data_IF_424041016410
#
_entry.id   IF_424041016410
#
_cell.length_a   1.000
_cell.length_b   1.000
_cell.length_c   1.000
_cell.angle_alpha   90.00
_cell.angle_beta   90.00
_cell.angle_gamma   90.00
#
_symmetry.space_group_name_H-M   'P 1'
#
loop_
_entity.id
_entity.type
_entity.pdbx_description
1 polymer ?
#
# COMPACT_ATOMS: atom_id res chain seq x y z
N UNK A 1 0.48 23.19 17.32
CA UNK A 1 -0.79 23.44 17.10
C UNK A 1 -1.93 22.02 17.34
N UNK A 2 -2.74 22.22 18.54
CA UNK A 2 -4.11 21.90 19.12
C UNK A 2 -4.84 21.52 17.56
N UNK A 3 -4.98 20.11 17.39
CA UNK A 3 -6.08 19.69 16.13
C UNK A 3 -7.24 19.23 17.42
N UNK A 4 -8.15 20.67 16.71
CA UNK A 4 -9.38 20.73 17.32
C UNK A 4 -10.71 20.08 16.97
N UNK A 5 -10.68 19.22 16.85
CA UNK A 5 -12.21 18.69 17.79
C UNK A 5 -12.88 20.03 18.32
N UNK A 6 -14.12 20.91 18.13
CA UNK A 6 -14.59 22.01 18.44
C UNK A 6 -15.05 20.92 20.04
N UNK A 7 -14.81 21.06 20.92
CA UNK A 7 -15.30 21.10 22.33
C UNK A 7 -16.84 20.82 22.13
N UNK A 8 -17.44 19.64 22.29
CA UNK A 8 -19.15 19.77 22.19
C UNK A 8 -19.35 19.05 20.57
N UNK A 9 -18.64 18.37 19.42
CA UNK A 9 -18.68 18.18 18.28
C UNK A 9 -18.23 16.46 18.26
N UNK A 10 -19.10 15.50 17.91
CA UNK A 10 -18.42 14.51 17.79
C UNK A 10 -17.24 14.60 16.89
N UNK A 11 -16.18 13.53 17.05
CA UNK A 11 -14.53 13.35 15.97
C UNK A 11 -15.64 12.93 14.93
N UNK A 12 -14.65 13.15 13.66
CA UNK A 12 -15.20 12.48 12.22
C UNK A 12 -14.98 10.65 12.28
N UNK A 13 -15.59 9.99 11.81
CA UNK A 13 -15.22 8.75 11.72
C UNK A 13 -14.49 8.43 10.53
N UNK A 14 -13.51 7.26 10.59
CA UNK A 14 -12.80 7.11 9.76
C UNK A 14 -12.59 5.65 9.47
N UNK A 15 -12.70 4.50 8.87
CA UNK A 15 -12.98 3.15 8.75
C UNK A 15 -11.83 3.03 8.11
N UNK A 16 -10.91 1.95 8.14
CA UNK A 16 -9.25 1.46 7.63
C UNK A 16 -9.26 0.09 7.42
N UNK A 17 -9.43 -0.37 5.77
CA UNK A 17 -9.62 -1.55 5.42
C UNK A 17 -8.43 -2.05 4.96
N UNK A 18 -7.33 -2.96 6.25
CA UNK A 18 -6.50 -3.52 6.04
C UNK A 18 -5.11 -2.68 6.86
N UNK A 19 -4.73 -3.42 7.57
CA UNK A 19 -3.38 -2.97 8.98
C UNK A 19 -2.42 -3.04 8.15
N UNK A 20 -1.72 -2.96 7.43
CA UNK A 20 -0.48 -3.01 6.44
C UNK A 20 0.34 -2.48 6.78
N UNK A 21 1.36 -1.37 5.94
CA UNK A 21 1.88 -0.71 6.10
C UNK A 21 0.83 1.00 5.71
N UNK A 22 0.05 0.52 4.86
CA UNK A 22 -1.00 1.78 4.01
C UNK A 22 -1.43 2.07 5.57
N UNK A 23 -2.47 0.96 6.01
CA UNK A 23 -3.49 1.32 6.79
C UNK A 23 -2.66 1.98 8.16
N UNK A 24 -1.68 1.26 8.47
CA UNK A 24 -1.07 2.10 9.91
C UNK A 24 -0.23 3.19 9.96
N UNK A 25 -0.13 3.84 8.66
CA UNK A 25 0.24 5.12 8.49
C UNK A 25 -1.08 6.10 8.42
N UNK A 26 -2.08 5.83 7.44
CA UNK A 26 -3.50 6.22 7.24
C UNK A 26 -4.22 6.67 8.87
N UNK A 27 -3.91 5.25 9.47
CA UNK A 27 -4.66 5.38 11.05
C UNK A 27 -3.91 6.71 11.98
N UNK A 28 -2.52 6.61 11.76
CA UNK A 28 -2.02 7.41 12.36
C UNK A 28 -1.93 8.50 12.63
N UNK A 29 -2.03 9.61 11.01
CA UNK A 29 -2.73 10.64 10.47
C UNK A 29 -4.02 11.10 10.92
N UNK A 30 -5.03 9.55 10.65
CA UNK A 30 -6.36 10.30 11.78
C UNK A 30 -6.31 10.49 12.89
N UNK A 31 -5.51 9.43 13.61
CA UNK A 31 -6.05 9.74 15.08
C UNK A 31 -5.08 11.41 15.54
N UNK A 32 -3.97 11.33 14.42
CA UNK A 32 -3.32 12.78 15.29
C UNK A 32 -4.18 14.16 14.48
N UNK A 33 -5.27 13.89 13.88
CA UNK A 33 -6.34 14.87 13.69
C UNK A 33 -7.39 14.63 14.59
N UNK A 34 -7.56 13.58 15.66
CA UNK A 34 -8.65 13.50 16.46
C UNK A 34 -9.57 13.07 15.88
N UNK A 35 -9.76 12.46 14.79
CA UNK A 35 -10.38 10.94 14.37
C UNK A 35 -10.98 10.02 15.06
N UNK A 36 -12.23 9.72 14.83
CA UNK A 36 -12.24 8.46 15.69
C UNK A 36 -12.31 7.14 14.87
N UNK A 37 -10.74 6.31 14.86
CA UNK A 37 -10.48 5.62 13.85
C UNK A 37 -10.83 4.31 14.27
N UNK A 38 -11.55 3.24 12.96
CA UNK A 38 -11.35 2.05 13.29
C UNK A 38 -10.50 1.81 12.19
N UNK A 39 -9.52 0.33 12.77
CA UNK A 39 -9.36 -0.85 11.84
C UNK A 39 -9.66 -1.59 11.37
N UNK A 40 -9.73 -2.40 10.23
CA UNK A 40 -10.74 -3.52 9.89
C UNK A 40 -9.38 -4.60 9.12
N UNK A 41 -9.07 -5.82 9.55
CA UNK A 41 -8.28 -6.73 9.00
C UNK A 41 -8.09 -7.99 9.46
N UNK A 42 -8.15 -8.72 8.86
CA UNK A 42 -8.00 -10.43 8.58
C UNK A 42 -6.99 -11.58 9.58
N UNK A 43 -6.06 -10.68 9.70
CA UNK A 43 -4.74 -11.26 10.70
C UNK A 43 -4.92 -10.63 12.23
N UNK A 44 -5.84 -11.67 13.12
CA UNK A 44 -5.96 -11.72 14.16
C UNK A 44 -4.11 -11.06 15.21
N UNK A 45 -3.09 -11.80 15.04
CA UNK A 45 -1.96 -10.85 15.10
C UNK A 45 -1.26 -9.45 14.97
N UNK A 46 -1.79 -9.44 13.48
CA UNK A 46 -1.46 -7.60 12.74
C UNK A 46 -2.92 -6.85 13.94
N UNK A 47 -4.09 -7.27 14.08
CA UNK A 47 -4.94 -6.36 14.79
C UNK A 47 -4.39 -6.15 17.05
N UNK A 48 -3.83 -7.04 17.00
CA UNK A 48 -3.26 -7.22 18.83
C UNK A 48 -2.09 -5.96 18.08
N UNK A 49 -0.70 -6.22 17.64
CA UNK A 49 -0.02 -5.48 17.08
C UNK A 49 -0.32 -3.55 17.01
N UNK A 50 -1.63 -3.91 16.39
CA UNK A 50 -2.36 -2.02 16.34
C UNK A 50 -2.83 -1.82 17.38
N UNK A 51 -3.21 -2.77 18.13
CA UNK A 51 -3.79 -2.05 19.52
C UNK A 51 -2.76 -1.78 20.47
N UNK A 52 -1.41 -2.66 20.66
CA UNK A 52 -0.25 -1.86 21.23
C UNK A 52 0.38 -0.99 20.87
N UNK A 53 0.66 -0.58 19.16
CA UNK A 53 0.87 0.56 19.01
C UNK A 53 0.17 2.04 19.13
N UNK A 54 -0.87 1.86 19.25
CA UNK A 54 -1.85 2.64 19.22
C UNK A 54 -2.55 3.13 20.86
N UNK A 55 -2.07 2.07 21.59
CA UNK A 55 -2.43 1.90 23.21
C UNK A 55 -3.75 2.15 23.34
N UNK A 56 -4.78 1.41 22.66
CA UNK A 56 -6.23 1.50 22.13
C UNK A 56 -7.04 2.73 21.84
N UNK A 57 -6.16 3.66 21.00
CA UNK A 57 -6.71 4.80 20.98
C UNK A 57 -7.50 4.57 19.42
N UNK A 58 -6.84 3.32 18.75
CA UNK A 58 -7.51 3.05 17.67
C UNK A 58 -8.66 1.64 18.04
N UNK A 59 -9.80 1.52 17.45
CA UNK A 59 -10.71 -0.05 17.39
C UNK A 59 -10.03 -0.39 16.43
N UNK A 60 -9.39 -2.01 16.83
CA UNK A 60 -9.18 -2.91 16.22
C UNK A 60 -10.60 -4.04 15.76
N UNK A 61 -11.50 -4.30 14.18
CA UNK A 61 -11.86 -4.94 14.29
C UNK A 61 -11.50 -6.24 13.24
N UNK A 62 -11.94 -7.39 13.58
CA UNK A 62 -11.66 -8.74 12.48
C UNK A 62 -12.87 -8.55 11.45
N UNK A 63 -12.03 -8.86 10.22
CA UNK A 63 -12.84 -8.96 8.78
C UNK A 63 -13.65 -9.64 8.64
N UNK A 64 -15.11 -9.32 9.17
CA UNK A 64 -16.26 -10.01 8.84
C UNK A 64 -17.19 -9.19 7.80
N UNK A 65 -18.01 -9.78 7.36
CA UNK A 65 -18.93 -8.96 6.20
C UNK A 65 -19.48 -8.03 7.02
N UNK A 66 -20.69 -8.70 8.18
CA UNK A 66 -20.91 -7.45 8.65
C UNK A 66 -20.67 -6.31 9.68
N UNK A 67 -18.97 -6.59 9.95
CA UNK A 67 -18.29 -5.82 10.36
C UNK A 67 -17.78 -4.79 9.41
N UNK A 68 -17.45 -5.22 8.09
CA UNK A 68 -16.97 -4.27 7.00
C UNK A 68 -18.27 -3.38 6.73
N UNK A 69 -19.84 -3.73 6.48
CA UNK A 69 -21.12 -3.41 6.64
C UNK A 69 -21.15 -1.92 8.09
N UNK A 70 -20.88 -2.50 8.34
CA UNK A 70 -21.27 -1.62 9.85
C UNK A 70 -20.31 -0.21 9.88
N UNK A 71 -18.92 -0.80 10.04
CA UNK A 71 -17.98 0.47 10.09
C UNK A 71 -18.05 1.01 8.57
N UNK A 72 -17.98 0.62 7.50
CA UNK A 72 -18.13 1.39 6.54
C UNK A 72 -19.09 2.00 6.32
N UNK A 73 -20.45 1.72 6.33
CA UNK A 73 -21.89 1.93 6.46
C UNK A 73 -21.70 3.61 7.68
N UNK A 74 -21.39 3.40 8.85
CA UNK A 74 -21.27 4.62 9.73
C UNK A 74 -19.87 5.59 9.53
N UNK A 75 -18.78 5.20 8.84
CA UNK A 75 -17.70 6.54 8.62
C UNK A 75 -18.42 7.40 7.69
N UNK A 76 -17.53 8.62 8.11
CA UNK A 76 -17.44 9.71 6.93
C UNK A 76 -16.64 9.18 6.03
N UNK A 77 -15.23 8.66 6.47
CA UNK A 77 -14.57 8.49 5.31
C UNK A 77 -13.56 6.94 5.66
N UNK A 78 -13.68 6.14 4.16
CA UNK A 78 -13.36 4.82 4.29
C UNK A 78 -12.11 4.80 3.32
N UNK A 79 -11.02 4.33 3.94
CA UNK A 79 -9.73 4.51 3.55
C UNK A 79 -9.01 2.71 2.78
N UNK A 80 -9.66 2.27 1.49
CA UNK A 80 -8.91 1.40 1.24
C UNK A 80 -7.08 1.12 1.40
N UNK A 81 -7.04 0.25 2.20
CA UNK A 81 -5.32 -0.20 2.85
C UNK A 81 -5.23 -1.54 2.20
N UNK A 82 -5.79 -2.44 1.62
CA UNK A 82 -5.67 -4.00 1.51
C UNK A 82 -4.69 -3.78 0.12
N UNK A 83 -3.06 -4.06 0.48
CA UNK A 83 -2.32 -4.70 -0.16
C UNK A 83 -2.61 -6.20 -0.83
N UNK A 84 -2.57 -7.14 -1.98
CA UNK A 84 -2.05 -8.22 -1.77
C UNK A 84 -0.65 -7.80 -3.12
N UNK A 85 0.25 -8.69 -2.42
CA UNK A 85 1.26 -8.83 -3.88
C UNK A 85 0.84 -9.24 -4.61
N UNK A 86 0.78 -8.71 -6.26
CA UNK A 86 0.10 -9.80 -7.43
C UNK A 86 -0.79 -9.93 -7.50
N UNK A 87 -1.88 -8.98 -6.84
CA UNK A 87 -3.00 -9.12 -6.90
C UNK A 87 -3.18 -7.46 -7.00
N UNK A 88 -4.65 -7.25 -7.94
CA UNK A 88 -5.78 -6.05 -8.47
C UNK A 88 -6.10 -5.56 -7.48
N UNK A 89 -5.70 -4.98 -6.36
CA UNK A 89 -6.09 -4.24 -5.30
C UNK A 89 -5.61 -2.85 -5.15
N UNK A 90 -4.49 -2.94 -5.25
CA UNK A 90 -4.62 -1.17 -5.20
C UNK A 90 -5.12 -0.45 -6.23
N UNK A 91 -4.90 1.00 -6.05
CA UNK A 91 -5.92 1.64 -7.21
C UNK A 91 -5.06 1.70 -8.29
N UNK A 92 -3.83 1.56 -8.56
CA UNK A 92 -2.70 1.53 -9.75
C UNK A 92 -2.86 0.14 -10.19
N UNK A 93 -3.61 -0.99 -9.80
CA UNK A 93 -4.12 -2.18 -10.06
C UNK A 93 -5.46 -2.63 -10.45
N UNK A 94 -6.14 -1.63 -10.13
CA UNK A 94 -7.79 -1.94 -9.72
C UNK A 94 -8.92 -1.87 -8.84
N UNK A 95 -7.80 -1.49 -7.60
CA UNK A 95 -8.52 -1.00 -6.25
C UNK A 95 -9.11 -1.81 -5.38
N UNK A 96 -9.53 -1.61 -3.98
CA UNK A 96 -9.87 -2.74 -3.57
C UNK A 96 -12.10 -2.38 -3.45
N UNK A 97 -11.88 -1.10 -4.01
CA UNK A 97 -13.63 -1.43 -4.28
C UNK A 97 -14.27 -1.20 -5.49
N UNK A 98 -15.29 -2.01 -6.01
CA UNK A 98 -15.66 -1.94 -7.15
C UNK A 98 -16.01 -1.08 -7.82
N UNK A 99 -16.86 0.18 -7.31
CA UNK A 99 -16.72 1.16 -7.86
C UNK A 99 -15.94 2.04 -8.12
N UNK A 100 -14.30 1.73 -7.65
CA UNK A 100 -12.96 2.37 -7.49
C UNK A 100 -12.12 1.90 -9.18
N UNK A 101 -12.02 3.52 -9.97
CA UNK A 101 -11.22 3.19 -10.91
C UNK A 101 -10.29 4.69 -10.44
N UNK A 102 -8.68 4.48 -11.48
CA UNK A 102 -7.81 5.35 -11.23
C UNK A 102 -8.60 6.51 -11.78
N UNK A 103 -7.79 7.75 -11.02
CA UNK A 103 -8.07 8.85 -11.26
C UNK A 103 -6.51 10.03 -11.42
N UNK A 104 -6.44 10.96 -11.95
CA UNK A 104 -5.02 11.94 -11.86
C UNK A 104 -5.32 13.14 -10.73
N UNK A 105 -3.98 13.57 -10.55
CA UNK A 105 -3.96 14.61 -9.78
C UNK A 105 -4.60 15.60 -9.98
N UNK A 106 -4.67 16.05 -11.68
CA UNK A 106 -5.74 17.11 -12.17
C UNK A 106 -7.40 16.99 -12.08
N UNK A 107 -7.57 15.72 -11.72
CA UNK A 107 -9.26 15.49 -11.40
C UNK A 107 -9.04 14.42 -10.78
N UNK A 108 -9.24 14.77 -9.71
CA UNK A 108 -8.58 13.43 -8.47
C UNK A 108 -9.60 12.70 -7.68
N UNK A 109 -11.17 13.39 -8.47
CA UNK A 109 -12.35 12.70 -7.52
C UNK A 109 -13.06 13.02 -8.66
N UNK A 110 -14.55 11.54 -8.43
CA UNK A 110 -15.53 11.29 -8.64
C UNK A 110 -16.54 10.78 -7.70
N UNK A 111 -17.88 11.54 -8.45
CA UNK A 111 -18.92 10.75 -7.65
C UNK A 111 -19.76 9.25 -7.99
N UNK A 112 -19.87 8.47 -6.95
CA UNK A 112 -20.48 7.01 -7.14
C UNK A 112 -21.61 6.98 -5.89
N UNK A 113 -23.22 7.23 -6.58
CA UNK A 113 -24.35 6.61 -5.07
C UNK A 113 -23.78 7.58 -4.35
N UNK A 114 -23.07 9.43 -4.46
CA UNK A 114 -23.45 10.10 -3.55
C UNK A 114 -22.00 9.96 -2.27
N UNK A 115 -21.41 8.72 -2.75
CA UNK A 115 -19.71 8.93 -2.42
C UNK A 115 -18.81 9.41 -3.30
N UNK A 116 -18.04 10.36 -2.52
CA UNK A 116 -16.63 11.11 -3.57
C UNK A 116 -15.95 9.86 -3.12
N UNK A 117 -15.30 9.53 -4.33
CA UNK A 117 -13.98 8.55 -4.59
C UNK A 117 -12.78 9.14 -5.03
N UNK A 118 -11.99 8.90 -4.45
CA UNK A 118 -10.65 9.54 -4.31
C UNK A 118 -9.61 8.77 -5.02
N UNK A 119 -9.22 8.23 -6.06
CA UNK A 119 -8.62 7.60 -6.81
C UNK A 119 -7.31 7.47 -7.23
N UNK A 120 -6.53 8.77 -6.70
CA UNK A 120 -5.44 8.96 -7.83
C UNK A 120 -4.14 8.32 -7.82
N UNK A 121 -3.65 7.93 -8.92
CA UNK A 121 -2.58 6.53 -8.66
C UNK A 121 -1.23 7.68 -8.70
N UNK A 122 -0.21 6.66 -8.44
CA UNK A 122 1.13 7.56 -8.01
C UNK A 122 0.65 8.71 -7.07
N UNK A 123 0.09 8.13 -5.87
CA UNK A 123 0.33 9.16 -4.82
C UNK A 123 1.53 9.97 -4.36
N UNK A 124 2.56 8.89 -4.15
CA UNK A 124 4.02 9.37 -3.43
C UNK A 124 4.55 10.88 -4.59
N UNK A 125 3.87 10.66 -5.72
CA UNK A 125 4.17 11.40 -6.76
C UNK A 125 4.11 13.15 -6.28
N UNK A 126 2.89 12.96 -5.59
CA UNK A 126 2.36 14.96 -4.84
C UNK A 126 3.58 15.16 -4.13
N UNK A 127 4.16 14.28 -3.30
CA UNK A 127 5.23 15.05 -2.38
C UNK A 127 6.89 14.07 -2.99
N UNK A 128 7.05 15.11 -4.27
CA UNK A 128 8.48 14.18 -4.76
C UNK A 128 9.81 14.30 -3.96
N UNK A 129 9.44 15.28 -3.11
CA UNK A 129 11.12 15.66 -2.30
C UNK A 129 10.88 14.86 -0.74
N UNK A 130 10.28 14.07 -0.42
CA UNK A 130 9.62 13.39 1.02
C UNK A 130 9.87 11.54 -0.02
N UNK A 131 9.14 11.33 -1.12
CA UNK A 131 9.08 10.48 -1.66
C UNK A 131 10.36 9.70 -2.42
N UNK A 132 11.01 10.88 -3.26
CA UNK A 132 12.50 10.40 -3.29
C UNK A 132 13.31 10.53 -2.11
N UNK A 133 13.21 10.86 -1.11
CA UNK A 133 14.01 10.62 -0.24
C UNK A 133 13.67 9.40 0.04
N UNK A 134 12.94 9.00 0.54
CA UNK A 134 12.20 7.92 1.02
C UNK A 134 12.67 6.56 0.46
N UNK A 135 12.51 6.40 -1.43
CA UNK A 135 12.87 6.09 -2.28
C UNK A 135 14.40 5.69 -2.24
N UNK A 136 15.02 6.61 -2.30
CA UNK A 136 16.38 6.52 -2.16
C UNK A 136 16.85 5.77 -0.84
N UNK A 137 16.95 6.12 0.18
CA UNK A 137 17.01 5.14 1.24
C UNK A 137 16.76 3.89 0.42
N UNK A 138 15.78 3.65 -0.05
CA UNK A 138 15.58 2.33 0.38
C UNK A 138 16.14 1.71 -0.73
N UNK A 139 17.02 1.83 -1.66
CA UNK A 139 17.26 1.96 -2.99
C UNK A 139 18.65 1.98 -2.91
N UNK A 140 19.58 3.22 -2.70
CA UNK A 140 21.10 3.15 -2.62
C UNK A 140 21.73 1.90 -2.32
N UNK A 141 21.80 1.59 -1.15
CA UNK A 141 22.59 0.11 -1.34
C UNK A 141 22.76 -0.74 -2.31
N UNK A 142 21.77 -0.87 -3.04
CA UNK A 142 21.38 -1.88 -4.04
C UNK A 142 22.00 -1.03 -5.19
N UNK A 143 21.81 0.39 -5.77
CA UNK A 143 22.14 1.37 -6.86
C UNK A 143 23.92 1.38 -6.64
N UNK A 144 24.58 1.62 -5.07
CA UNK A 144 25.91 1.44 -5.21
C UNK A 144 26.52 -0.04 -5.30
N UNK A 145 25.96 -1.04 -4.85
CA UNK A 145 26.42 -2.45 -5.11
C UNK A 145 26.43 -2.90 -6.29
N UNK A 146 25.37 -2.36 -7.32
CA UNK A 146 25.11 -2.09 -8.77
C UNK A 146 26.36 -1.44 -9.44
N UNK A 147 26.77 -0.03 -9.26
CA UNK A 147 27.87 0.65 -9.51
C UNK A 147 29.10 0.22 -9.83
N UNK A 148 29.51 -0.88 -8.18
CA UNK A 148 30.87 -1.43 -7.50
C UNK A 148 31.16 -2.53 -8.31
N UNK A 149 30.08 -3.91 -8.77
CA UNK A 149 30.09 -4.99 -8.87
C UNK A 149 29.74 -4.90 -10.56
N UNK A 150 28.97 -4.32 -11.01
CA UNK A 150 28.02 -4.74 -12.08
C UNK A 150 26.60 -5.39 -12.05
N UNK A 151 26.93 -7.07 -13.03
CA UNK A 151 25.94 -7.94 -12.46
C UNK A 151 26.37 -8.99 -11.21
N UNK A 152 27.79 -8.97 -11.14
CA UNK A 152 28.43 -9.79 -9.78
C UNK A 152 27.30 -9.15 -8.95
N UNK A 153 26.79 -8.07 -8.64
CA UNK A 153 25.99 -7.92 -7.45
C UNK A 153 24.76 -8.73 -7.37
N UNK A 154 24.36 -9.66 -8.60
CA UNK A 154 23.22 -10.43 -8.52
C UNK A 154 23.27 -11.79 -8.53
N UNK A 155 24.84 -12.08 -8.48
CA UNK A 155 25.02 -13.57 -7.88
C UNK A 155 25.36 -13.15 -6.11
N UNK A 156 25.77 -12.09 -5.73
CA UNK A 156 26.01 -12.13 -4.34
C UNK A 156 24.65 -11.91 -3.45
N UNK A 157 23.66 -11.08 -4.09
CA UNK A 157 22.95 -10.40 -3.02
C UNK A 157 21.37 -10.74 -3.57
N UNK A 158 20.74 -12.16 -3.43
CA UNK A 158 19.40 -12.89 -3.92
C UNK A 158 18.47 -12.06 -3.43
N UNK A 159 18.73 -10.65 -2.82
CA UNK A 159 17.23 -9.43 -2.98
C UNK A 159 16.91 -9.18 -4.06
N UNK A 160 18.61 -8.69 -4.23
CA UNK A 160 18.81 -7.57 -5.82
C UNK A 160 18.40 -8.45 -7.04
N UNK A 161 18.66 -10.02 -6.75
CA UNK A 161 18.63 -11.18 -8.16
C UNK A 161 17.13 -11.47 -8.14
N UNK A 162 16.38 -11.28 -7.15
CA UNK A 162 14.89 -11.87 -7.40
C UNK A 162 14.19 -10.65 -7.39
N UNK A 163 14.72 -9.22 -7.84
CA UNK A 163 14.80 -8.21 -8.87
C UNK A 163 14.64 -8.07 -10.42
N UNK A 164 15.36 -9.06 -10.89
CA UNK A 164 15.92 -9.18 -11.84
C UNK A 164 14.90 -9.85 -13.04
N UNK A 165 14.27 -8.71 -14.04
CA UNK A 165 12.87 -9.34 -15.17
C UNK A 165 13.29 -9.65 -16.45
N UNK A 166 14.22 -9.21 -16.59
CA UNK A 166 14.83 -9.55 -18.09
C UNK A 166 16.41 -9.54 -18.23
N UNK A 167 17.24 -10.32 -18.88
CA UNK A 167 18.55 -10.64 -19.15
C UNK A 167 18.55 -11.26 -20.37
N UNK A 168 19.52 -10.42 -21.25
CA UNK A 168 20.07 -11.19 -22.49
C UNK A 168 18.35 -11.46 -23.33
N UNK A 169 17.37 -10.79 -23.51
CA UNK A 169 16.19 -11.38 -23.91
C UNK A 169 15.56 -12.70 -23.24
N UNK A 170 16.07 -13.21 -22.33
CA UNK A 170 15.50 -14.08 -21.15
C UNK A 170 14.90 -13.56 -20.11
N UNK A 171 13.49 -13.89 -20.11
CA UNK A 171 12.29 -13.49 -18.99
C UNK A 171 13.27 -14.54 -17.75
N UNK A 172 12.99 -13.72 -16.67
CA UNK A 172 13.30 -14.24 -15.03
C UNK A 172 11.99 -13.89 -14.37
N UNK A 173 11.40 -13.07 -14.36
CA UNK A 173 10.28 -13.02 -13.32
C UNK A 173 8.76 -13.84 -14.36
N UNK A 174 8.60 -14.83 -12.79
CA UNK A 174 7.85 -15.62 -12.82
C UNK A 174 6.57 -15.20 -13.27
N UNK A 175 5.91 -14.01 -12.81
CA UNK A 175 4.43 -13.43 -12.86
C UNK A 175 4.89 -12.90 -14.42
N UNK A 176 5.73 -12.38 -14.83
CA UNK A 176 5.83 -11.64 -16.12
C UNK A 176 5.73 -12.59 -17.12
N UNK A 177 6.26 -13.70 -17.13
CA UNK A 177 6.09 -14.91 -18.10
C UNK A 177 4.74 -15.55 -18.27
N UNK A 178 4.08 -15.89 -16.94
CA UNK A 178 2.84 -16.26 -16.92
C UNK A 178 1.94 -15.45 -17.22
N UNK A 179 1.56 -14.16 -17.02
CA UNK A 179 0.73 -13.40 -17.48
C UNK A 179 1.01 -12.68 -19.16
N UNK A 180 2.11 -13.35 -19.78
CA UNK A 180 2.77 -12.91 -20.85
C UNK A 180 2.64 -14.18 -22.28
N UNK A 181 2.87 -15.46 -21.42
CA UNK A 181 2.66 -16.46 -22.15
C UNK A 181 4.39 -16.72 -22.50
N UNK A 182 5.21 -16.02 -22.00
CA UNK A 182 6.53 -16.58 -22.20
C UNK A 182 7.80 -17.61 -21.70
N UNK A 183 8.47 -17.91 -21.85
CA UNK A 183 9.47 -19.16 -21.43
C UNK A 183 10.50 -18.40 -19.89
N UNK A 184 9.63 -19.06 -19.11
CA UNK A 184 11.18 -18.24 -17.87
C UNK A 184 11.82 -19.19 -18.04
N UNK A 185 12.92 -18.78 -17.59
CA UNK A 185 14.53 -19.37 -17.31
C UNK A 185 15.20 -18.57 -16.01
N UNK A 186 15.55 -19.35 -14.79
CA UNK A 186 15.83 -19.15 -13.81
C UNK A 186 17.18 -18.23 -13.49
N UNK A 187 16.71 -17.01 -13.31
CA UNK A 187 17.82 -15.73 -12.40
C UNK A 187 19.25 -16.50 -12.27
N UNK A 188 19.48 -17.41 -11.55
CA UNK A 188 20.91 -18.11 -11.51
C UNK A 188 21.32 -18.57 -12.63
N UNK A 189 20.33 -19.18 -13.49
CA UNK A 189 20.95 -19.88 -14.76
C UNK A 189 21.33 -18.71 -15.62
N UNK A 190 20.44 -17.85 -16.17
CA UNK A 190 21.17 -16.51 -17.02
C UNK A 190 22.28 -15.72 -16.20
N UNK A 191 22.09 -15.89 -14.95
CA UNK A 191 23.60 -15.47 -14.80
C UNK A 191 25.06 -15.94 -14.95
N UNK A 192 25.02 -17.27 -14.77
CA UNK A 192 25.96 -18.18 -15.41
C UNK A 192 25.92 -17.98 -16.60
N UNK A 193 25.66 -17.37 -17.80
CA UNK A 193 25.94 -17.23 -19.26
C UNK A 193 26.39 -16.42 -19.37
#
# INVERSE_FOLDING_TARGET
PSTVTLPGSTPGKVTVLGGGVVGLHAARMAVGLGADVTIIDRSIPRLRQLDDIFAGRVHTRYSTVEALEEECFSADIVVGAVLIPGADVAIDQGGCFETSHATTHAVPTYEVDGVIHYCVANMPGAVPVTSAHALNNATLHYGLQLADKGLNALIDDHHLRNGLNVHKGKITNRAVAEALGYELVEPKAVLAA
#
